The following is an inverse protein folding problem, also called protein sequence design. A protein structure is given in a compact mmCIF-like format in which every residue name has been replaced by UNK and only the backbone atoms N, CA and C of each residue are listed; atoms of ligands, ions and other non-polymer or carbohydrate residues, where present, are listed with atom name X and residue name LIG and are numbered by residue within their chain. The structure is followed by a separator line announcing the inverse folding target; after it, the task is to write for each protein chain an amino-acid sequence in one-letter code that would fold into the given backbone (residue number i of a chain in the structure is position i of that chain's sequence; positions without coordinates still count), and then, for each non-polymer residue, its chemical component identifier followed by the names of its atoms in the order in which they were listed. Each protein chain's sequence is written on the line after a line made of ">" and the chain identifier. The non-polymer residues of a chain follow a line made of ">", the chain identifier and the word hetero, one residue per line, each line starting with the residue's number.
data_IF_852782445119
#
_entry.id   IF_852782445119
#
_cell.length_a   1.000
_cell.length_b   1.000
_cell.length_c   1.000
_cell.angle_alpha   90.00
_cell.angle_beta   90.00
_cell.angle_gamma   90.00
#
_symmetry.space_group_name_H-M   'P 1'
#
loop_
_entity.id
_entity.type
_entity.pdbx_description
1 polymer ?
#
# COMPACT_ATOMS: atom_id res chain seq x y z
N UNK A 1 55.46 1.95 30.28
CA UNK A 1 53.64 1.12 29.98
C UNK A 1 52.95 1.92 29.74
N UNK A 2 52.44 2.62 30.36
CA UNK A 2 51.20 3.62 30.50
C UNK A 2 51.41 4.61 29.12
N UNK A 3 52.18 5.32 28.68
CA UNK A 3 52.19 6.41 27.87
C UNK A 3 52.08 5.84 26.62
N UNK A 4 52.46 4.13 26.21
CA UNK A 4 52.11 3.67 24.87
C UNK A 4 50.71 3.20 24.54
N UNK A 5 49.56 3.47 26.12
CA UNK A 5 48.69 3.12 25.52
C UNK A 5 47.42 4.38 25.42
N UNK A 6 47.77 5.10 25.90
CA UNK A 6 47.11 6.79 25.56
C UNK A 6 47.05 6.95 23.95
N UNK A 7 48.25 6.79 23.44
CA UNK A 7 48.50 7.35 21.99
C UNK A 7 47.98 6.83 21.23
N UNK A 8 47.62 5.51 21.23
CA UNK A 8 46.62 4.50 20.53
C UNK A 8 44.85 4.89 20.95
N UNK A 9 44.73 5.20 21.89
CA UNK A 9 43.20 6.01 22.25
C UNK A 9 43.10 7.03 21.15
N UNK A 10 44.32 8.21 21.16
CA UNK A 10 43.58 9.20 20.43
C UNK A 10 43.31 9.12 19.19
N UNK A 11 44.89 7.96 18.27
CA UNK A 11 44.32 8.18 17.27
C UNK A 11 43.25 6.89 16.99
N UNK A 12 42.55 6.38 17.74
CA UNK A 12 41.41 5.43 17.35
C UNK A 12 40.02 6.56 16.94
N UNK A 13 39.99 7.33 18.06
CA UNK A 13 39.12 8.45 17.89
C UNK A 13 38.90 9.14 16.87
N UNK A 14 40.10 9.46 16.41
CA UNK A 14 40.42 10.71 15.61
C UNK A 14 40.02 10.10 14.30
N UNK A 15 40.67 8.70 13.93
CA UNK A 15 39.86 7.86 12.53
C UNK A 15 38.49 7.63 12.91
N UNK A 16 37.64 7.19 13.77
CA UNK A 16 36.39 7.54 13.64
C UNK A 16 35.68 8.69 13.40
N UNK A 17 36.26 9.88 13.97
CA UNK A 17 35.78 11.16 13.42
C UNK A 17 35.65 11.18 12.27
N UNK A 18 37.02 11.30 11.67
CA UNK A 18 36.99 11.09 10.18
C UNK A 18 36.17 10.62 9.15
N UNK A 19 36.05 9.49 9.80
CA UNK A 19 35.34 8.17 8.93
C UNK A 19 33.53 8.74 8.95
N UNK A 20 33.11 9.38 9.99
CA UNK A 20 31.66 9.66 10.22
C UNK A 20 31.34 10.95 9.58
N UNK A 21 32.42 12.14 9.19
CA UNK A 21 32.36 13.24 8.90
C UNK A 21 32.81 12.96 7.27
N UNK A 22 33.14 12.15 6.53
CA UNK A 22 33.39 11.33 5.04
C UNK A 22 31.89 11.01 4.70
N UNK A 23 31.46 10.42 5.87
CA UNK A 23 30.23 9.86 5.50
C UNK A 23 29.18 11.10 5.69
N UNK A 24 29.16 11.54 6.14
CA UNK A 24 28.22 12.95 6.36
C UNK A 24 28.83 13.67 4.88
N UNK A 25 29.58 14.04 4.87
CA UNK A 25 29.56 14.86 3.27
C UNK A 25 29.97 14.07 2.05
N UNK A 26 29.36 13.01 1.97
CA UNK A 26 29.12 11.67 1.03
C UNK A 26 27.55 11.53 0.80
N UNK A 27 26.76 11.76 1.90
CA UNK A 27 25.14 11.91 2.01
C UNK A 27 24.91 13.31 1.31
N UNK A 28 25.47 14.23 1.21
CA UNK A 28 25.18 15.91 0.42
C UNK A 28 25.11 15.90 -1.23
N UNK A 29 25.98 14.73 -1.45
CA UNK A 29 26.44 15.26 -3.53
C UNK A 29 25.93 13.89 -4.14
N UNK A 30 25.00 13.57 -4.00
CA UNK A 30 24.42 12.21 -4.65
C UNK A 30 22.89 13.39 -5.00
N UNK A 31 22.52 14.62 -5.77
CA UNK A 31 20.95 15.14 -6.52
C UNK A 31 21.50 14.11 -7.57
N UNK A 32 20.54 13.07 -8.03
CA UNK A 32 21.18 12.73 -9.75
C UNK A 32 20.30 14.33 -10.51
N UNK A 33 21.37 14.09 -11.75
CA UNK A 33 21.10 15.40 -12.48
C UNK A 33 19.31 15.14 -12.97
N UNK A 34 18.94 16.44 -12.47
CA UNK A 34 17.91 16.73 -13.46
C UNK A 34 17.99 16.33 -15.36
N UNK A 35 17.06 15.22 -15.78
CA UNK A 35 17.62 14.50 -17.10
C UNK A 35 18.09 13.38 -17.55
N UNK A 36 17.19 12.71 -16.86
CA UNK A 36 17.29 11.14 -18.09
C UNK A 36 15.96 10.68 -18.14
N UNK A 37 15.70 10.12 -19.21
CA UNK A 37 14.44 8.96 -20.14
C UNK A 37 14.81 8.04 -19.39
N UNK A 38 15.50 7.38 -18.78
CA UNK A 38 15.97 6.45 -18.03
C UNK A 38 15.91 5.97 -16.93
N UNK A 39 15.38 6.74 -16.04
CA UNK A 39 15.34 6.33 -14.57
C UNK A 39 14.57 5.39 -13.79
N UNK A 40 14.83 4.11 -13.82
CA UNK A 40 14.52 3.36 -13.30
C UNK A 40 14.14 3.39 -11.53
N UNK A 41 15.14 4.57 -10.79
CA UNK A 41 14.58 4.68 -9.80
C UNK A 41 13.80 5.56 -9.42
N UNK A 42 12.96 5.45 -8.46
CA UNK A 42 12.05 5.92 -7.36
C UNK A 42 12.34 6.46 -6.17
N UNK A 43 11.67 7.25 -5.69
CA UNK A 43 12.00 7.94 -4.16
C UNK A 43 10.71 7.61 -3.33
N UNK A 44 10.82 6.31 -2.97
CA UNK A 44 9.64 5.65 -1.94
C UNK A 44 9.39 6.78 -0.57
N UNK A 45 8.90 5.87 0.50
CA UNK A 45 8.67 6.67 1.62
C UNK A 45 9.99 6.11 2.65
N UNK A 46 10.20 7.03 3.66
CA UNK A 46 11.71 6.89 4.66
C UNK A 46 12.75 7.70 3.51
N UNK A 47 12.62 8.13 2.19
CA UNK A 47 13.78 8.63 1.19
C UNK A 47 14.35 7.64 0.71
N UNK A 48 13.86 5.79 0.59
CA UNK A 48 14.63 4.57 0.06
C UNK A 48 14.14 5.11 -1.11
N UNK A 49 15.00 4.55 -2.05
CA UNK A 49 15.31 4.37 -3.50
C UNK A 49 15.05 3.27 -3.77
N UNK A 50 14.16 2.99 -4.82
CA UNK A 50 13.32 1.86 -5.24
C UNK A 50 13.96 1.91 -6.84
N UNK A 51 14.18 0.53 -7.50
CA UNK A 51 14.72 0.10 -8.76
C UNK A 51 13.39 -0.23 -9.49
N UNK A 52 12.99 0.38 -9.78
CA UNK A 52 11.43 0.09 -10.29
C UNK A 52 11.75 -1.15 -11.71
N UNK A 53 12.94 -1.06 -11.92
CA UNK A 53 13.35 -1.91 -13.48
C UNK A 53 13.40 -3.26 -12.91
N UNK A 54 14.46 -3.36 -11.78
CA UNK A 54 14.45 -4.62 -11.10
C UNK A 54 14.03 -5.41 -9.83
N UNK A 55 13.13 -4.35 -8.83
CA UNK A 55 12.21 -4.92 -8.47
C UNK A 55 11.11 -5.60 -8.20
N UNK A 56 11.28 -6.93 -7.58
CA UNK A 56 10.49 -8.10 -7.72
C UNK A 56 9.47 -9.13 -6.63
N UNK A 57 10.28 -8.35 -5.45
CA UNK A 57 9.63 -8.63 -4.03
C UNK A 57 9.57 -7.71 -3.27
N UNK A 58 8.54 -7.33 -2.34
CA UNK A 58 8.72 -6.84 -1.19
C UNK A 58 9.69 -6.86 0.07
N UNK A 59 10.34 -7.87 0.28
CA UNK A 59 11.91 -8.30 0.41
C UNK A 59 12.65 -7.47 0.17
N UNK A 60 13.05 -6.98 -1.09
CA UNK A 60 14.35 -6.39 -1.88
C UNK A 60 14.31 -5.17 -0.99
N UNK A 61 13.33 -4.34 -0.59
CA UNK A 61 13.32 -2.85 -0.22
C UNK A 61 13.66 -2.51 1.44
N UNK A 62 14.40 -1.76 1.58
CA UNK A 62 14.19 -1.40 3.33
C UNK A 62 13.12 -1.39 4.32
N UNK A 63 12.84 -2.13 4.82
CA UNK A 63 11.49 -1.08 5.79
C UNK A 63 11.69 0.40 6.17
N UNK A 64 11.19 1.17 6.22
CA UNK A 64 10.87 2.62 6.61
C UNK A 64 10.05 3.00 7.71
N UNK A 65 9.55 2.23 8.31
CA UNK A 65 8.47 2.25 9.57
C UNK A 65 9.23 1.35 10.90
N UNK A 66 8.39 0.84 11.70
CA UNK A 66 8.95 -0.12 12.94
C UNK A 66 9.65 -1.39 12.34
N UNK A 67 10.06 -1.47 11.26
CA UNK A 67 10.30 -2.74 10.72
C UNK A 67 9.18 -4.03 10.33
N UNK A 68 9.59 -5.59 9.86
CA UNK A 68 8.60 -6.00 9.10
C UNK A 68 9.40 -7.28 9.93
N UNK A 69 8.73 -8.29 10.03
CA UNK A 69 8.49 -10.08 10.50
C UNK A 69 9.31 -10.75 9.40
N UNK A 70 10.03 -11.55 10.21
CA UNK A 70 10.80 -12.72 8.96
C UNK A 70 10.35 -13.75 9.38
N UNK A 71 10.39 -14.64 8.43
CA UNK A 71 9.05 -15.85 9.04
C UNK A 71 9.65 -16.88 7.30
N UNK A 72 9.71 -17.99 7.88
CA UNK A 72 9.98 -19.00 6.77
C UNK A 72 8.75 -20.25 7.24
N UNK A 73 8.46 -20.80 5.30
CA UNK A 73 7.81 -22.04 5.73
C UNK A 73 8.45 -23.46 5.87
N UNK A 74 7.64 -23.95 6.51
CA UNK A 74 7.98 -25.54 6.35
C UNK A 74 8.55 -25.88 5.05
N UNK A 75 9.70 -26.86 4.75
CA UNK A 75 10.39 -27.78 3.80
C UNK A 75 8.92 -28.60 3.11
N UNK A 76 8.81 -28.02 1.73
CA UNK A 76 7.68 -28.81 0.85
C UNK A 76 6.21 -28.21 1.03
N UNK A 77 6.48 -26.41 1.73
CA UNK A 77 5.18 -26.01 1.30
C UNK A 77 5.66 -24.79 0.76
N UNK A 78 7.13 -24.23 0.04
CA UNK A 78 7.39 -22.99 -0.59
C UNK A 78 6.48 -22.95 -1.60
N UNK A 79 5.55 -23.62 -2.34
CA UNK A 79 4.97 -23.18 -3.15
C UNK A 79 3.35 -23.37 -3.28
N UNK A 80 2.79 -23.84 -2.35
CA UNK A 80 1.56 -23.92 -1.57
C UNK A 80 0.85 -22.80 -0.50
N UNK A 81 1.66 -21.52 -1.21
CA UNK A 81 1.24 -20.21 -0.34
C UNK A 81 0.30 -18.97 -0.87
N UNK A 82 -0.61 -18.38 -0.05
CA UNK A 82 -0.56 -17.29 -0.60
C UNK A 82 0.41 -15.91 -0.71
N UNK A 83 0.55 -15.08 -2.33
CA UNK A 83 1.27 -14.56 -2.02
C UNK A 83 0.98 -12.74 -2.28
N UNK A 84 1.12 -12.35 -1.17
CA UNK A 84 0.35 -10.66 -1.47
C UNK A 84 1.45 -10.09 -2.55
N UNK A 85 0.33 -9.29 -3.62
CA UNK A 85 1.24 -9.21 -5.23
C UNK A 85 1.02 -8.02 -5.53
N UNK A 86 1.60 -6.59 -5.35
CA UNK A 86 1.32 -5.77 -5.39
C UNK A 86 1.59 -5.06 -7.27
N UNK A 87 1.10 -4.24 -7.59
CA UNK A 87 0.82 -3.70 -8.64
C UNK A 87 2.06 -2.80 -8.79
N UNK A 88 3.30 -2.53 -9.68
CA UNK A 88 3.95 -1.37 -10.11
C UNK A 88 2.95 -0.44 -11.28
N UNK A 89 2.79 0.39 -11.44
CA UNK A 89 1.87 1.23 -12.62
C UNK A 89 2.78 2.49 -12.69
N UNK A 90 2.49 2.92 -13.77
CA UNK A 90 2.75 4.72 -14.06
C UNK A 90 1.67 5.74 -13.56
N UNK A 91 2.28 6.67 -12.96
CA UNK A 91 1.05 7.67 -12.75
C UNK A 91 1.39 8.22 -13.45
N UNK A 92 0.49 8.88 -14.37
CA UNK A 92 -0.11 9.73 -15.45
C UNK A 92 -0.80 11.28 -14.46
N UNK A 93 0.17 12.13 -14.20
CA UNK A 93 -0.12 13.46 -13.94
C UNK A 93 0.94 13.97 -12.64
N UNK A 94 0.18 15.24 -12.51
CA UNK A 94 1.04 15.79 -11.03
C UNK A 94 0.02 15.94 -10.22
N UNK A 95 0.29 14.88 -8.94
CA UNK A 95 -0.79 15.93 -8.16
C UNK A 95 -0.74 17.14 -7.66
N UNK A 96 -2.22 17.60 -8.03
CA UNK A 96 -2.14 18.77 -7.86
C UNK A 96 -1.12 18.94 -6.21
N UNK A 97 -0.95 20.81 -5.84
CA UNK A 97 0.33 20.89 -4.89
C UNK A 97 -0.69 20.40 -3.48
N UNK A 98 -1.55 20.06 -3.85
CA UNK A 98 -2.33 19.70 -1.98
C UNK A 98 -3.61 18.44 -1.87
N UNK A 99 -3.15 17.11 -2.93
CA UNK A 99 -4.00 16.32 -2.75
C UNK A 99 -3.79 15.35 -2.07
N UNK A 100 -2.18 15.38 -1.07
CA UNK A 100 -1.76 14.33 -0.40
C UNK A 100 -1.13 14.88 1.01
N UNK A 101 -1.64 16.06 1.22
CA UNK A 101 -1.02 16.51 2.49
C UNK A 101 0.74 16.68 2.37
N UNK A 102 1.74 15.94 1.46
CA UNK A 102 2.33 15.56 1.73
C UNK A 102 3.72 16.76 1.34
N UNK A 103 2.76 17.87 1.26
CA UNK A 103 3.91 18.71 1.02
C UNK A 103 3.93 18.93 -1.00
N UNK A 104 4.75 20.42 -1.63
CA UNK A 104 4.48 20.10 -3.05
C UNK A 104 5.94 19.80 -3.46
N UNK A 105 4.79 19.07 -4.83
CA UNK A 105 5.94 18.51 -5.39
C UNK A 105 6.78 16.88 -4.74
N UNK A 106 5.50 16.07 -4.45
CA UNK A 106 5.79 14.48 -4.07
C UNK A 106 4.85 13.84 -5.00
N UNK A 107 5.65 12.94 -6.07
CA UNK A 107 4.66 12.39 -6.36
C UNK A 107 4.27 11.04 -5.62
N UNK A 108 3.18 10.75 -5.62
CA UNK A 108 2.62 9.78 -5.11
C UNK A 108 2.65 8.44 -5.99
N UNK A 109 2.73 7.37 -5.43
CA UNK A 109 2.35 6.29 -6.89
C UNK A 109 2.49 4.75 -6.07
N UNK A 110 2.88 3.98 -7.03
CA UNK A 110 2.31 2.00 -6.45
C UNK A 110 3.26 1.83 -4.98
N UNK A 111 4.08 2.77 -4.70
CA UNK A 111 5.26 2.50 -3.85
C UNK A 111 4.81 3.17 -2.28
N UNK A 112 3.76 3.63 -2.28
CA UNK A 112 3.09 4.19 -1.02
C UNK A 112 3.13 2.96 -0.03
N UNK A 113 3.59 2.86 1.22
CA UNK A 113 3.52 2.08 2.38
C UNK A 113 3.80 0.94 1.98
N UNK A 114 4.92 1.16 0.73
CA UNK A 114 5.55 -0.31 0.45
C UNK A 114 7.24 0.12 1.49
N UNK A 115 7.66 -1.26 1.50
CA UNK A 115 7.20 -2.76 1.45
C UNK A 115 6.22 -2.82 2.74
N UNK A 116 6.70 -1.94 3.85
CA UNK A 116 5.83 -2.56 5.24
C UNK A 116 4.59 -3.01 5.21
N UNK A 117 3.57 -2.34 4.53
CA UNK A 117 2.41 -2.95 4.22
C UNK A 117 2.17 -4.42 3.79
N UNK A 118 2.70 -4.71 2.72
CA UNK A 118 2.61 -5.83 2.33
C UNK A 118 3.49 -6.98 3.46
N UNK A 119 4.24 -6.70 3.91
CA UNK A 119 5.21 -8.07 4.34
C UNK A 119 4.44 -7.91 5.96
N UNK A 120 4.04 -6.97 6.09
CA UNK A 120 3.37 -7.02 7.98
C UNK A 120 1.98 -7.62 7.58
N UNK A 121 0.95 -7.13 6.63
CA UNK A 121 -0.24 -7.93 6.24
C UNK A 121 -0.10 -9.58 6.09
N UNK A 122 1.42 -9.50 5.00
CA UNK A 122 1.30 -11.19 4.98
C UNK A 122 1.91 -11.83 6.30
N UNK A 123 2.39 -11.58 6.93
CA UNK A 123 2.80 -11.96 8.48
C UNK A 123 1.73 -11.74 9.29
N UNK A 124 0.84 -11.35 9.28
CA UNK A 124 -0.74 -10.94 10.43
C UNK A 124 -1.54 -12.34 9.70
N UNK A 125 -1.73 -12.28 8.03
CA UNK A 125 -2.30 -13.01 7.45
C UNK A 125 -2.25 -14.53 7.98
N UNK A 126 -1.00 -14.84 8.02
CA UNK A 126 -0.37 -16.52 8.82
C UNK A 126 -0.69 -16.39 10.00
N UNK A 127 -0.83 -15.48 10.87
CA UNK A 127 -1.17 -15.45 12.60
C UNK A 127 -2.52 -15.45 12.68
N UNK A 128 -3.51 -14.88 11.70
CA UNK A 128 -4.73 -14.73 12.09
C UNK A 128 -5.05 -15.96 11.37
N UNK A 129 -4.85 -17.06 10.26
CA UNK A 129 -5.53 -17.86 9.66
C UNK A 129 -4.88 -19.17 9.87
N UNK A 130 -5.53 -20.14 9.15
CA UNK A 130 -4.46 -21.11 8.89
C UNK A 130 -3.70 -20.96 6.92
N UNK A 131 -4.10 -19.74 6.23
CA UNK A 131 -3.12 -19.74 5.07
C UNK A 131 -1.97 -19.19 5.61
N UNK A 132 -1.12 -20.22 4.05
CA UNK A 132 0.43 -19.63 4.85
C UNK A 132 0.70 -18.39 3.60
N UNK A 133 1.83 -17.56 4.05
CA UNK A 133 2.22 -16.43 3.30
C UNK A 133 3.26 -16.78 2.94
N UNK A 134 4.03 -16.28 1.25
CA UNK A 134 4.87 -16.43 1.10
C UNK A 134 5.92 -14.76 1.55
N UNK A 135 6.93 -14.67 2.19
CA UNK A 135 7.40 -14.35 3.05
C UNK A 135 8.36 -12.84 2.21
N UNK A 136 8.48 -12.82 1.16
CA UNK A 136 8.98 -12.10 0.10
C UNK A 136 7.77 -11.53 -0.58
N UNK A 137 6.74 -11.78 -0.93
CA UNK A 137 5.63 -10.78 -1.53
C UNK A 137 5.78 -10.78 -3.00
N UNK A 138 5.58 -10.15 -3.95
CA UNK A 138 5.69 -9.84 -5.23
C UNK A 138 5.23 -8.71 -5.78
N UNK A 139 5.88 -7.83 -6.35
CA UNK A 139 6.28 -6.72 -7.36
C UNK A 139 5.96 -7.01 -8.41
N UNK A 140 4.46 -6.63 -9.38
CA UNK A 140 4.14 -6.83 -10.08
C UNK A 140 4.10 -5.95 -11.45
N UNK A 141 4.20 -6.38 -13.03
CA UNK A 141 3.90 -5.16 -13.89
C UNK A 141 2.31 -6.17 -14.19
N UNK A 142 1.66 -5.43 -14.60
CA UNK A 142 0.36 -6.16 -15.78
C UNK A 142 0.89 -6.61 -16.42
N UNK A 143 2.02 -6.18 -17.04
CA UNK A 143 2.66 -6.99 -18.73
C UNK A 143 3.50 -8.33 -18.14
N UNK A 144 3.37 -8.78 -16.94
CA UNK A 144 4.39 -9.72 -16.24
C UNK A 144 3.28 -10.98 -16.81
N UNK A 145 4.01 -12.11 -17.07
CA UNK A 145 3.64 -13.37 -17.58
C UNK A 145 3.22 -14.29 -16.52
N UNK A 146 3.54 -13.45 -15.48
CA UNK A 146 2.92 -14.76 -14.18
C UNK A 146 1.89 -13.84 -13.97
N UNK A 147 1.23 -12.68 -14.08
CA UNK A 147 0.66 -11.98 -13.75
C UNK A 147 -1.15 -13.27 -13.46
N UNK A 148 -0.85 -13.69 -14.11
CA UNK A 148 -2.45 -14.75 -14.02
C UNK A 148 -2.03 -15.85 -12.68
N UNK A 149 -1.00 -15.89 -12.11
CA UNK A 149 -0.19 -17.07 -10.93
C UNK A 149 -1.03 -16.52 -9.86
N UNK A 150 -1.25 -15.09 -10.01
CA UNK A 150 -1.99 -14.44 -8.40
C UNK A 150 -3.48 -14.44 -8.15
N UNK A 151 -3.86 -14.94 -7.50
CA UNK A 151 -5.70 -14.89 -7.32
C UNK A 151 -6.19 -13.68 -6.82
N UNK A 152 -5.20 -12.36 -6.59
CA UNK A 152 -5.64 -11.00 -6.31
C UNK A 152 -4.39 -10.39 -6.38
N UNK A 153 -4.45 -9.20 -7.22
CA UNK A 153 -3.51 -8.45 -6.97
C UNK A 153 -3.80 -7.10 -6.49
N UNK A 154 -3.10 -5.80 -5.78
CA UNK A 154 -3.24 -5.10 -5.11
C UNK A 154 -2.79 -3.68 -5.46
N UNK A 155 -3.81 -2.49 -5.61
CA UNK A 155 -3.30 -1.68 -6.00
C UNK A 155 -3.53 -0.57 -5.20
N UNK A 156 -2.50 0.78 -4.86
CA UNK A 156 -2.55 1.61 -3.97
C UNK A 156 -2.70 2.77 -4.69
N UNK A 157 -2.69 4.35 -4.18
CA UNK A 157 -2.81 5.14 -4.61
C UNK A 157 -3.33 5.15 -6.22
N UNK A 158 -3.95 4.20 -6.38
CA UNK A 158 -4.74 4.31 -8.11
C UNK A 158 -5.59 5.71 -8.42
N UNK A 159 -5.45 6.39 -7.87
CA UNK A 159 -6.28 8.02 -8.08
C UNK A 159 -5.34 8.25 -9.48
N UNK A 160 -4.91 8.25 -9.95
CA UNK A 160 -3.65 9.00 -10.85
C UNK A 160 -3.33 7.38 -11.82
N UNK A 161 -3.44 6.16 -11.73
CA UNK A 161 -2.67 5.58 -12.48
C UNK A 161 -3.06 5.96 -14.12
N UNK A 162 -1.92 5.44 -15.13
CA UNK A 162 -1.97 5.47 -16.51
C UNK A 162 -1.53 4.04 -16.82
N UNK A 163 -2.43 3.67 -17.37
CA UNK A 163 -2.42 2.17 -18.26
C UNK A 163 -2.16 2.37 -19.28
N UNK A 164 -1.03 2.04 -20.20
CA UNK A 164 -1.14 1.71 -21.96
C UNK A 164 -1.91 0.43 -22.48
N UNK A 165 -2.21 0.43 -23.56
CA UNK A 165 -2.74 -0.32 -24.12
C UNK A 165 -2.67 -1.89 -23.45
N UNK A 166 -1.65 -2.23 -23.81
CA UNK A 166 -1.19 -3.72 -23.08
C UNK A 166 -1.62 -4.03 -21.94
N UNK A 167 -1.29 -3.05 -20.93
CA UNK A 167 -1.65 -3.06 -19.57
C UNK A 167 -3.56 -3.08 -19.29
N UNK A 168 -4.15 -2.43 -20.15
CA UNK A 168 -5.58 -2.30 -20.03
C UNK A 168 -5.67 -3.51 -20.52
N UNK A 169 -5.24 -4.37 -21.80
CA UNK A 169 -5.39 -5.56 -22.28
C UNK A 169 -5.31 -6.87 -21.20
N UNK A 170 -4.20 -6.38 -20.67
CA UNK A 170 -3.75 -7.95 -19.19
C UNK A 170 -4.54 -7.47 -18.86
N UNK A 171 -4.96 -6.28 -17.64
CA UNK A 171 -5.72 -6.18 -16.47
C UNK A 171 -7.65 -6.88 -17.16
N UNK A 172 -8.06 -6.15 -17.95
CA UNK A 172 -8.89 -6.98 -18.90
C UNK A 172 -9.07 -8.13 -18.41
N UNK A 173 -7.82 -8.93 -19.23
CA UNK A 173 -7.91 -10.40 -19.40
C UNK A 173 -7.88 -10.85 -17.91
N UNK A 174 -6.82 -10.65 -16.75
CA UNK A 174 -7.09 -11.33 -15.89
C UNK A 174 -8.37 -11.18 -14.88
N UNK A 175 -8.71 -9.80 -15.14
CA UNK A 175 -10.09 -9.90 -14.27
C UNK A 175 -11.23 -10.35 -14.69
N UNK A 176 -11.51 -10.87 -16.19
CA UNK A 176 -12.58 -11.59 -16.63
C UNK A 176 -12.53 -12.78 -16.67
N UNK A 177 -10.67 -13.32 -16.42
CA UNK A 177 -10.73 -14.50 -16.13
C UNK A 177 -10.57 -15.11 -14.70
N UNK A 178 -11.09 -14.72 -13.81
CA UNK A 178 -10.86 -14.95 -12.64
C UNK A 178 -10.17 -14.12 -11.43
N UNK A 179 -9.66 -13.55 -11.55
CA UNK A 179 -8.82 -12.60 -10.51
C UNK A 179 -9.22 -11.44 -10.36
N UNK A 180 -8.99 -10.80 -9.30
CA UNK A 180 -9.35 -10.25 -8.44
C UNK A 180 -8.41 -9.03 -8.55
N UNK A 181 -9.11 -7.78 -8.50
CA UNK A 181 -7.97 -6.60 -7.80
C UNK A 181 -8.74 -5.78 -6.52
N UNK A 182 -8.11 -5.39 -5.61
CA UNK A 182 -8.26 -4.60 -4.77
C UNK A 182 -7.52 -3.13 -4.70
N UNK A 183 -7.85 -2.17 -4.31
CA UNK A 183 -7.59 -0.70 -4.44
C UNK A 183 -8.00 -0.57 -3.43
N UNK A 184 -6.66 0.34 -2.86
CA UNK A 184 -7.61 1.27 -1.59
C UNK A 184 -5.98 2.68 -1.87
N UNK A 185 -6.34 3.65 -0.50
CA UNK A 185 -5.57 4.50 -0.21
C UNK A 185 -5.81 5.30 -1.68
N UNK A 186 -6.64 6.22 -1.52
CA UNK A 186 -6.74 7.08 -2.82
C UNK A 186 -8.07 7.72 -2.71
N UNK A 187 -8.16 9.05 -2.69
CA UNK A 187 -9.06 10.49 -2.29
C UNK A 187 -9.51 11.47 -2.93
N UNK A 188 -10.61 12.00 -2.39
CA UNK A 188 -11.11 12.87 -3.06
C UNK A 188 -12.04 12.34 -4.69
N UNK A 189 -12.77 13.16 -5.34
CA UNK A 189 -13.71 13.07 -6.54
C UNK A 189 -12.67 12.79 -7.50
N UNK A 190 -11.65 13.82 -7.87
CA UNK A 190 -10.33 14.23 -8.59
C UNK A 190 -9.80 12.44 -9.28
N UNK A 191 -9.35 11.73 -8.01
CA UNK A 191 -8.71 10.57 -8.27
C UNK A 191 -9.41 9.74 -8.33
N UNK A 192 -11.43 10.02 -7.95
CA UNK A 192 -11.87 8.54 -8.32
C UNK A 192 -12.41 8.63 -9.96
N UNK A 193 -12.30 9.88 -10.19
CA UNK A 193 -12.60 10.65 -11.58
C UNK A 193 -10.99 9.54 -12.54
N UNK A 194 -10.35 10.15 -12.04
CA UNK A 194 -9.08 9.35 -12.82
C UNK A 194 -8.90 7.68 -12.91
N UNK A 195 -9.04 7.33 -11.63
CA UNK A 195 -9.06 5.58 -11.60
C UNK A 195 -10.23 5.25 -12.37
N UNK A 196 -11.57 5.38 -12.20
CA UNK A 196 -12.77 5.40 -12.64
C UNK A 196 -12.60 5.39 -14.33
N UNK A 197 -12.17 6.27 -14.87
CA UNK A 197 -11.51 6.68 -16.52
C UNK A 197 -10.62 5.38 -16.83
N UNK A 198 -9.61 4.80 -16.35
CA UNK A 198 -8.77 3.61 -16.48
C UNK A 198 -10.06 2.13 -16.49
N UNK A 199 -10.46 1.74 -15.62
CA UNK A 199 -11.27 0.72 -15.60
C UNK A 199 -12.60 1.17 -16.47
N UNK A 200 -12.95 2.47 -17.09
CA UNK A 200 -13.60 2.22 -18.17
C UNK A 200 -13.16 1.51 -19.37
N UNK A 201 -11.88 1.96 -19.62
CA UNK A 201 -11.28 1.20 -20.48
C UNK A 201 -10.73 0.10 -20.43
N UNK A 202 -10.71 -0.58 -19.14
CA UNK A 202 -10.42 -2.03 -18.72
C UNK A 202 -11.58 -2.76 -18.77
N UNK A 203 -12.74 -2.23 -18.42
CA UNK A 203 -14.13 -3.01 -18.41
C UNK A 203 -14.80 -1.95 -19.46
N UNK A 204 -14.89 -1.81 -20.54
CA UNK A 204 -15.41 -1.28 -21.52
C UNK A 204 -17.38 -1.76 -21.03
N UNK A 205 -18.00 -1.33 -21.26
CA UNK A 205 -19.98 -1.11 -20.93
C UNK A 205 -19.74 -2.18 -19.68
N UNK A 206 -19.33 -1.88 -18.74
CA UNK A 206 -19.41 -2.30 -17.37
C UNK A 206 -19.42 -1.15 -16.46
N UNK A 207 -20.35 -0.76 -15.15
CA UNK A 207 -20.32 0.54 -14.24
C UNK A 207 -19.61 -0.46 -13.00
N UNK A 208 -19.25 0.58 -12.27
CA UNK A 208 -19.22 -0.21 -10.31
C UNK A 208 -20.51 -0.48 -9.60
N UNK A 209 -20.79 -0.74 -8.91
CA UNK A 209 -21.83 -0.31 -8.08
C UNK A 209 -21.64 -0.41 -7.04
N UNK A 210 -21.99 0.40 -5.56
CA UNK A 210 -21.61 0.63 -4.25
C UNK A 210 -22.14 -0.55 -3.20
N UNK A 211 -21.19 -0.90 -2.55
CA UNK A 211 -21.38 -2.31 -2.03
C UNK A 211 -21.60 -1.53 -0.39
N UNK A 212 -22.42 -2.31 0.17
CA UNK A 212 -22.93 -2.15 1.44
C UNK A 212 -22.68 -3.49 2.48
N UNK A 213 -22.70 -3.07 3.65
CA UNK A 213 -21.78 -4.01 4.72
C UNK A 213 -22.77 -5.04 4.81
N UNK A 214 -23.92 -5.54 4.50
CA UNK A 214 -24.42 -6.86 3.63
C UNK A 214 -24.05 -7.24 2.94
N UNK A 215 -23.01 -6.77 2.03
CA UNK A 215 -22.29 -7.86 0.96
C UNK A 215 -21.28 -8.78 2.25
N UNK A 216 -21.43 -9.85 1.66
CA UNK A 216 -20.67 -11.40 2.32
C UNK A 216 -19.07 -11.05 2.74
N UNK A 217 -18.48 -10.15 1.46
CA UNK A 217 -17.00 -9.70 2.07
C UNK A 217 -16.95 -9.07 3.21
N UNK A 218 -18.00 -8.55 3.89
CA UNK A 218 -17.75 -8.09 5.87
C UNK A 218 -17.69 -9.12 5.86
N UNK A 219 -18.24 -10.38 6.10
CA UNK A 219 -19.03 -11.34 7.07
C UNK A 219 -18.03 -12.72 7.25
N UNK A 220 -17.10 -13.10 5.70
CA UNK A 220 -17.16 -14.47 5.40
C UNK A 220 -15.76 -14.85 6.75
N UNK A 221 -14.74 -14.06 7.10
CA UNK A 221 -13.92 -14.78 8.45
C UNK A 221 -14.01 -13.73 9.62
N UNK A 222 -14.16 -12.75 9.39
CA UNK A 222 -14.39 -11.42 10.55
C UNK A 222 -15.63 -10.68 10.38
N UNK A 223 -16.47 -10.58 11.75
CA UNK A 223 -17.23 -9.39 11.34
C UNK A 223 -17.41 -8.54 11.17
N UNK A 224 -17.12 -7.46 9.89
CA UNK A 224 -17.63 -6.04 10.39
C UNK A 224 -18.65 -5.72 10.46
N UNK A 225 -19.20 -5.07 11.81
CA UNK A 225 -20.12 -4.45 12.08
C UNK A 225 -19.87 -2.73 12.39
N UNK A 226 -21.39 -1.78 12.53
CA UNK A 226 -20.97 -0.63 12.48
C UNK A 226 -22.03 -0.02 11.23
N UNK A 227 -21.88 1.52 11.09
CA UNK A 227 -22.21 2.13 10.02
C UNK A 227 -21.08 2.38 9.55
N UNK A 228 -20.75 2.17 8.10
CA UNK A 228 -20.09 2.55 6.70
C UNK A 228 -18.81 3.69 7.42
N UNK A 229 -19.39 4.57 8.06
CA UNK A 229 -18.14 5.61 8.28
C UNK A 229 -16.88 5.13 9.79
N UNK A 230 -17.92 4.65 10.53
CA UNK A 230 -16.71 3.95 11.17
C UNK A 230 -15.68 2.79 11.05
N UNK A 231 -15.85 2.19 9.63
CA UNK A 231 -14.94 1.65 9.03
C UNK A 231 -13.98 1.94 7.91
N UNK A 232 -13.87 3.69 7.86
CA UNK A 232 -12.98 4.23 7.25
C UNK A 232 -11.52 4.75 8.37
N UNK A 233 -10.58 4.27 7.60
CA UNK A 233 -9.25 4.64 7.99
C UNK A 233 -8.49 5.71 7.84
N UNK A 234 -7.77 6.86 8.86
CA UNK A 234 -7.60 7.81 8.18
C UNK A 234 -5.89 7.48 8.58
N UNK A 235 -4.97 8.07 7.52
CA UNK A 235 -3.86 8.19 7.81
C UNK A 235 -3.41 8.31 8.58
N UNK A 236 -2.41 7.56 9.42
CA UNK A 236 -1.85 7.93 10.77
C UNK A 236 -1.51 9.17 10.91
N UNK A 237 -0.72 10.07 10.38
CA UNK A 237 0.56 11.18 10.50
C UNK A 237 -0.91 12.52 10.64
N UNK A 238 -1.78 12.12 9.93
CA UNK A 238 -3.49 12.89 9.52
C UNK A 238 -4.24 12.57 10.62
N UNK A 239 -4.51 11.51 11.20
CA UNK A 239 -5.32 11.22 12.00
C UNK A 239 -5.47 12.44 12.88
N UNK A 240 -6.99 12.55 13.04
CA UNK A 240 -7.47 13.89 14.25
C UNK A 240 -7.68 12.78 15.76
N UNK A 241 -7.08 12.34 16.71
CA UNK A 241 -7.64 12.07 17.83
C UNK A 241 -8.81 12.50 18.68
N UNK A 242 -8.73 13.80 18.45
CA UNK A 242 -10.20 14.62 18.63
C UNK A 242 -11.58 14.05 18.33
N UNK A 243 -11.42 13.13 17.05
CA UNK A 243 -12.88 12.86 16.68
C UNK A 243 -13.61 12.19 17.16
N UNK A 244 -14.98 12.51 17.38
CA UNK A 244 -16.09 11.82 17.78
C UNK A 244 -17.01 11.46 16.71
N UNK A 245 -17.22 10.23 16.52
CA UNK A 245 -18.21 9.95 15.46
C UNK A 245 -19.68 9.68 16.05
N UNK A 246 -19.92 10.12 17.22
CA UNK A 246 -21.25 9.90 18.06
C UNK A 246 -21.24 11.67 17.89
N UNK A 247 -20.72 12.59 17.99
CA UNK A 247 -20.74 13.90 17.75
C UNK A 247 -20.68 14.96 16.29
N UNK A 248 -21.73 15.61 16.46
CA UNK A 248 -22.07 15.99 14.79
C UNK A 248 -21.34 17.33 14.72
N UNK A 249 -20.70 17.72 15.63
CA UNK A 249 -20.16 19.21 15.94
C UNK A 249 -18.38 18.56 16.10
N UNK A 250 -18.00 17.22 15.73
CA UNK A 250 -16.92 17.08 15.93
C UNK A 250 -15.79 17.42 14.76
N UNK A 251 -14.58 17.55 15.35
CA UNK A 251 -13.64 18.01 13.89
C UNK A 251 -13.53 16.60 13.40
N UNK A 252 -13.48 16.60 11.83
CA UNK A 252 -13.27 15.71 10.69
C UNK A 252 -12.12 14.83 11.59
N UNK A 253 -12.27 13.44 10.51
CA UNK A 253 -11.42 12.14 11.06
C UNK A 253 -9.79 12.46 10.87
N UNK A 254 -9.85 13.29 9.52
CA UNK A 254 -7.92 13.66 9.38
C UNK A 254 -8.40 15.02 9.29
N UNK A 255 -6.84 15.47 9.88
CA UNK A 255 -6.66 17.51 10.33
C UNK A 255 -6.70 17.81 9.10
N UNK A 256 -6.02 16.73 7.71
CA UNK A 256 -5.76 17.58 6.08
C UNK A 256 -6.73 16.90 5.42
N UNK A 257 -7.13 18.42 4.56
CA UNK A 257 -8.24 18.48 3.48
C UNK A 257 -7.87 17.63 2.14
N UNK A 258 -8.56 16.72 1.99
CA UNK A 258 -7.98 15.31 1.11
C UNK A 258 -8.97 16.08 -0.47
N UNK A 259 -9.26 16.89 -0.15
CA UNK A 259 -10.11 17.68 -1.69
C UNK A 259 -11.30 17.38 -1.15
N UNK A 260 -12.05 18.04 -2.67
CA UNK A 260 -13.34 17.86 -2.46
C UNK A 260 -14.40 16.25 -2.87
N UNK A 261 -14.81 15.89 -1.51
CA UNK A 261 -15.47 14.61 -1.54
C UNK A 261 -14.99 13.70 -1.03
N UNK A 262 -13.40 13.83 -0.14
CA UNK A 262 -12.77 12.70 0.60
C UNK A 262 -13.50 12.55 1.42
N UNK A 263 -14.58 13.15 1.99
CA UNK A 263 -15.09 12.96 3.79
C UNK A 263 -15.73 11.47 4.28
N UNK A 264 -15.74 11.28 2.96
CA UNK A 264 -16.65 9.90 3.33
C UNK A 264 -15.89 8.88 2.63
N UNK A 265 -15.48 7.73 3.00
CA UNK A 265 -15.15 6.36 2.91
C UNK A 265 -16.81 5.84 1.62
N UNK A 266 -15.70 5.50 0.35
CA UNK A 266 -16.79 4.24 -0.48
C UNK A 266 -16.62 3.23 -0.96
N UNK A 267 -17.47 2.30 -0.83
CA UNK A 267 -17.11 0.77 -0.89
C UNK A 267 -17.73 0.68 -2.37
N UNK A 268 -17.11 0.30 -3.38
CA UNK A 268 -17.61 0.13 -4.98
C UNK A 268 -16.70 -1.23 -5.70
N UNK A 269 -17.52 -1.85 -6.10
CA UNK A 269 -17.00 -2.97 -7.02
C UNK A 269 -17.25 -3.08 -8.69
N UNK A 270 -16.78 -3.66 -9.12
CA UNK A 270 -17.43 -4.29 -10.82
C UNK A 270 -17.32 -5.76 -10.50
N UNK A 271 -18.63 -5.63 -11.08
CA UNK A 271 -18.89 -7.19 -10.67
C UNK A 271 -19.34 -7.58 -12.42
N UNK A 272 -18.81 -9.25 -12.09
CA UNK A 272 -18.90 -9.88 -14.05
C UNK A 272 -20.57 -9.88 -14.22
N UNK A 273 -20.54 -10.68 -15.19
CA UNK A 273 -22.07 -11.59 -15.20
C UNK A 273 -23.03 -11.86 -14.53
N UNK A 274 -22.24 -12.70 -13.84
CA UNK A 274 -22.40 -13.56 -12.80
C UNK A 274 -22.58 -12.88 -11.15
N UNK A 275 -22.73 -12.02 -11.07
CA UNK A 275 -22.33 -11.46 -9.95
C UNK A 275 -20.94 -11.51 -8.97
N UNK A 276 -19.99 -12.10 -9.98
CA UNK A 276 -18.56 -12.14 -8.95
C UNK A 276 -18.16 -11.23 -8.71
N UNK A 277 -17.27 -10.63 -7.83
CA UNK A 277 -16.78 -9.27 -7.53
C UNK A 277 -15.57 -9.53 -8.86
N UNK A 278 -14.95 -8.26 -9.31
CA UNK A 278 -13.68 -8.66 -10.23
C UNK A 278 -12.61 -7.72 -9.47
N UNK A 279 -13.26 -6.17 -9.30
CA UNK A 279 -12.35 -5.14 -8.45
C UNK A 279 -13.35 -5.11 -7.55
N UNK A 280 -12.60 -4.47 -6.06
CA UNK A 280 -12.80 -4.41 -4.90
C UNK A 280 -12.22 -2.92 -4.80
N UNK A 281 -12.93 -1.74 -4.65
CA UNK A 281 -12.46 -0.42 -4.30
C UNK A 281 -13.36 0.56 -2.94
N UNK A 282 -11.96 0.70 -2.12
CA UNK A 282 -11.84 1.52 -0.57
C UNK A 282 -11.74 2.81 -1.13
N UNK A 283 -12.40 3.55 -1.46
CA UNK A 283 -12.44 5.03 -1.59
C UNK A 283 -12.74 5.91 -0.16
N UNK A 284 -11.50 6.88 -0.18
CA UNK A 284 -11.27 7.51 1.43
C UNK A 284 -11.01 7.23 2.01
N UNK A 285 -10.28 5.85 2.24
CA UNK A 285 -9.64 5.40 3.45
C UNK A 285 -8.32 4.76 3.17
N UNK A 286 -7.59 4.66 3.86
CA UNK A 286 -6.19 4.22 4.17
C UNK A 286 -6.12 2.90 4.61
N UNK A 287 -6.59 1.75 4.31
CA UNK A 287 -6.41 0.38 4.98
C UNK A 287 -5.09 -0.07 5.00
N UNK A 288 -4.16 0.26 3.81
CA UNK A 288 -2.78 -0.52 4.13
C UNK A 288 -1.74 0.52 4.90
N UNK A 289 -2.55 1.60 5.63
CA UNK A 289 -1.40 2.60 6.58
C UNK A 289 -1.79 1.47 7.99
N UNK A 290 -2.92 1.12 8.01
CA UNK A 290 -3.08 0.24 9.75
C UNK A 290 -2.44 -0.89 9.20
N UNK A 291 -1.96 -1.39 8.46
CA UNK A 291 -0.77 -2.61 8.25
C UNK A 291 0.36 -2.58 8.11
N UNK A 292 0.94 -1.21 7.61
CA UNK A 292 2.18 -0.42 7.60
C UNK A 292 2.38 0.33 8.74
N UNK A 293 1.83 0.86 9.63
CA UNK A 293 2.08 1.42 10.53
C UNK A 293 1.72 0.44 11.91
N UNK A 294 2.01 -0.35 11.97
CA UNK A 294 2.13 -1.59 12.78
C UNK A 294 3.22 -1.15 13.88
N UNK A 295 3.05 -0.89 15.38
CA UNK A 295 3.79 -0.23 16.13
C UNK A 295 4.16 0.90 16.27
N UNK A 296 4.25 1.87 15.89
CA UNK A 296 4.32 3.01 16.02
C UNK A 296 3.14 4.26 16.75
N UNK A 297 2.08 3.47 16.52
CA UNK A 297 1.44 4.31 17.73
C UNK A 297 -0.09 2.93 17.98
N UNK A 298 -0.32 2.98 19.26
CA UNK A 298 -0.43 1.84 20.55
C UNK A 298 -2.20 2.54 19.86
N UNK A 299 -2.86 3.44 20.31
CA UNK A 299 -3.95 3.96 19.99
C UNK A 299 -4.54 3.69 18.80
N UNK A 300 -3.84 3.93 17.68
CA UNK A 300 -3.62 3.75 16.27
C UNK A 300 -4.73 2.26 15.63
N UNK A 301 -3.17 1.85 16.38
CA UNK A 301 -2.94 0.13 16.15
C UNK A 301 -4.39 -0.64 16.53
N UNK A 302 -5.11 -0.24 17.47
CA UNK A 302 -5.93 -0.72 18.51
C UNK A 302 -7.38 -0.04 17.80
N UNK A 303 -7.48 1.08 17.26
CA UNK A 303 -8.54 1.28 16.74
C UNK A 303 -9.22 1.00 15.46
N UNK A 304 -7.91 1.16 14.15
CA UNK A 304 -8.26 0.77 12.70
C UNK A 304 -7.48 -0.20 12.17
N UNK A 305 -6.04 -1.00 13.01
CA UNK A 305 -5.60 -1.87 12.21
C UNK A 305 -6.18 -3.00 12.80
N UNK A 306 -5.91 -3.09 14.11
CA UNK A 306 -6.67 -4.55 15.06
C UNK A 306 -8.43 -4.74 14.83
N UNK A 307 -8.77 -3.59 14.19
CA UNK A 307 -10.38 -3.69 14.17
C UNK A 307 -10.56 -3.82 12.96
N UNK A 308 -9.98 -2.85 12.18
CA UNK A 308 -10.66 -2.66 10.54
C UNK A 308 -10.01 -2.63 10.04
N UNK A 309 -8.90 -2.58 9.35
CA UNK A 309 -7.50 -2.80 8.44
C UNK A 309 -7.44 -5.00 8.15
N UNK A 310 -6.69 -5.12 9.31
CA UNK A 310 -7.08 -6.48 9.35
C UNK A 310 -7.35 -7.31 8.58
N UNK A 311 -8.89 -6.90 9.39
CA UNK A 311 -10.44 -7.91 9.56
C UNK A 311 -10.76 -7.55 7.92
N UNK A 312 -10.35 -6.36 7.62
CA UNK A 312 -11.00 -6.40 5.83
C UNK A 312 -10.16 -6.78 5.05
N UNK A 313 -9.11 -6.64 5.65
CA UNK A 313 -7.74 -7.45 4.42
C UNK A 313 -8.20 -9.00 4.48
N UNK A 314 -7.87 -9.49 6.02
CA UNK A 314 -8.52 -10.98 5.59
C UNK A 314 -9.55 -11.27 4.88
N UNK A 315 -10.68 -10.77 5.22
CA UNK A 315 -12.14 -10.76 4.40
C UNK A 315 -12.06 -10.71 3.20
N UNK A 316 -11.12 -9.87 2.20
CA UNK A 316 -10.85 -9.75 0.62
C UNK A 316 -10.12 -11.11 0.73
N UNK A 317 -9.32 -11.51 1.05
CA UNK A 317 -8.13 -12.99 0.33
C UNK A 317 -8.98 -13.44 0.25
N UNK A 318 -10.05 -14.07 1.69
CA UNK A 318 -10.71 -15.10 1.62
C UNK A 318 -12.26 -15.33 0.35
N UNK A 319 -12.56 -14.14 0.31
CA UNK A 319 -13.46 -13.90 -0.56
C UNK A 319 -13.00 -13.99 -2.23
N UNK A 320 -11.77 -13.38 -1.97
CA UNK A 320 -11.13 -13.28 -3.49
C UNK A 320 -10.76 -15.20 -4.35
N UNK A 321 -10.41 -15.29 -3.07
CA UNK A 321 -10.17 -17.23 -3.41
C UNK A 321 -10.95 -17.95 -3.38
N UNK A 322 -12.71 -17.85 -2.85
CA UNK A 322 -13.60 -18.50 -2.67
C UNK A 322 -14.95 -18.28 -3.61
N UNK A 323 -14.84 -16.96 -4.01
CA UNK A 323 -15.87 -16.70 -5.43
C UNK A 323 -14.94 -16.34 -6.30
#
# INVERSE_FOLDING_TARGET
>A
MEARRKIFRVGAMLALGAAVCVAQNLRGRFSPPAGDEGGSLVRGEGNILIDEAHVRTAREVESHSTGTAEWKNPPGFEKDVFTFARILFKSNGNPGPDASGWGRGRRLGWWVDFPDADLNFSYRLQQLTSIRTDPDGRVLRLSDPDLTDFPMIFMEHAGYIGLDEKETVALRSYLLNGGFLFVSDFWSQREWDGFEQQMNRVLPGRTWTEITLDHPIFHCVFELKGPMQRLQVPTLQFWNTDHDYDNPNSPPLQRVDRGPGSEIMKIRAWLDDRGRMMALVIHNSDIPDGWEREGEDDRYFRTFSEKISYPLGVNVIFYSMTH
#
